data_IF_516472777117
#
_entry.id   IF_516472777117
#
_cell.length_a   1.000
_cell.length_b   1.000
_cell.length_c   1.000
_cell.angle_alpha   90.00
_cell.angle_beta   90.00
_cell.angle_gamma   90.00
#
_symmetry.space_group_name_H-M   'P 1'
#
loop_
_entity.id
_entity.type
_entity.pdbx_description
1 polymer ?
#
# COMPACT_ATOMS: atom_id res chain seq x y z
N UNK A 1 -8.97 27.39 34.86
CA UNK A 1 -8.49 26.54 34.19
C UNK A 1 -9.28 25.68 32.78
N UNK A 2 -10.16 26.10 32.70
CA UNK A 2 -10.62 26.04 30.92
C UNK A 2 -10.59 26.70 29.84
N UNK A 3 -9.56 27.49 30.05
CA UNK A 3 -8.82 28.93 28.84
C UNK A 3 -7.69 27.74 28.58
N UNK A 4 -6.84 27.42 29.29
CA UNK A 4 -5.77 27.18 28.72
C UNK A 4 -5.27 25.55 27.94
N UNK A 5 -6.97 24.96 27.90
CA UNK A 5 -7.00 23.62 27.03
C UNK A 5 -7.30 23.88 25.71
N UNK A 6 -8.15 25.23 25.67
CA UNK A 6 -8.58 25.75 24.53
C UNK A 6 -7.68 26.75 23.50
N UNK A 7 -7.07 27.26 24.28
CA UNK A 7 -5.60 28.18 23.76
C UNK A 7 -4.49 27.04 22.89
N UNK A 8 -4.32 25.69 23.93
CA UNK A 8 -3.70 24.59 23.53
C UNK A 8 -4.11 24.21 22.07
N UNK A 9 -5.22 24.06 21.86
CA UNK A 9 -5.74 23.45 20.97
C UNK A 9 -6.07 24.41 19.45
N UNK A 10 -5.85 25.42 19.89
CA UNK A 10 -5.88 26.80 18.79
C UNK A 10 -4.77 26.71 18.23
N UNK A 11 -3.51 27.02 19.09
CA UNK A 11 -2.49 26.83 18.40
C UNK A 11 -1.70 25.88 18.06
N UNK A 12 -2.21 24.28 18.43
CA UNK A 12 -1.72 23.14 17.81
C UNK A 12 -2.95 23.39 16.09
N UNK A 13 -3.31 23.78 15.99
CA UNK A 13 -4.58 23.42 15.13
C UNK A 13 -3.65 24.74 13.97
N UNK A 14 -3.11 26.07 14.81
CA UNK A 14 -2.19 26.77 13.63
C UNK A 14 -1.38 26.58 13.13
N UNK A 15 -0.75 25.60 13.83
CA UNK A 15 0.73 25.36 13.75
C UNK A 15 0.62 23.83 12.89
N UNK A 16 -0.39 23.22 13.11
CA UNK A 16 -0.69 21.69 11.55
C UNK A 16 -1.18 22.57 10.92
N UNK A 17 -1.79 23.89 10.30
CA UNK A 17 -2.25 24.11 8.64
C UNK A 17 -1.06 24.37 7.97
N UNK A 18 0.01 24.85 8.32
CA UNK A 18 0.67 24.86 6.69
C UNK A 18 1.73 23.64 6.84
N UNK A 19 1.11 22.64 7.76
CA UNK A 19 2.17 20.91 7.08
C UNK A 19 1.15 21.10 6.80
N UNK A 20 -0.25 20.41 6.65
CA UNK A 20 -1.21 19.84 6.09
C UNK A 20 -1.60 20.70 4.58
N UNK A 21 -1.22 22.19 4.50
CA UNK A 21 -1.55 22.62 3.42
C UNK A 21 -0.44 22.16 2.33
N UNK A 22 0.68 22.13 2.80
CA UNK A 22 1.72 21.45 2.28
C UNK A 22 1.95 20.12 1.63
N UNK A 23 1.22 19.32 2.47
CA UNK A 23 0.65 17.88 2.22
C UNK A 23 -0.21 17.68 0.84
N UNK A 24 -1.41 18.80 1.06
CA UNK A 24 -2.17 19.03 0.56
C UNK A 24 -1.96 19.27 -0.91
N UNK A 25 -0.80 20.56 -1.29
CA UNK A 25 -0.50 20.65 -2.31
C UNK A 25 0.60 19.97 -3.34
N UNK A 26 1.16 19.26 -2.64
CA UNK A 26 1.70 17.97 -2.59
C UNK A 26 1.45 16.68 -3.33
N UNK A 27 -0.05 16.27 -2.77
CA UNK A 27 -0.61 15.43 -3.12
C UNK A 27 -1.50 15.50 -4.22
N UNK A 28 -2.32 17.16 -4.55
CA UNK A 28 -2.67 17.51 -5.38
C UNK A 28 -2.16 17.60 -7.03
N UNK A 29 -1.14 17.51 -6.89
CA UNK A 29 0.35 17.83 -7.64
C UNK A 29 -0.18 16.19 -8.91
N UNK A 30 -0.72 14.77 -7.94
CA UNK A 30 -1.33 13.76 -8.93
C UNK A 30 -2.25 13.83 -9.13
N UNK A 31 -3.47 14.52 -8.47
CA UNK A 31 -4.48 14.85 -9.01
C UNK A 31 -4.51 15.28 -10.96
N UNK A 32 -4.99 14.25 -11.69
CA UNK A 32 -5.24 15.22 -13.17
C UNK A 32 -6.09 15.91 -13.66
N UNK A 33 -7.62 15.58 -12.91
CA UNK A 33 -8.16 16.39 -13.24
C UNK A 33 -9.47 16.64 -11.83
N UNK A 34 -9.41 18.16 -11.40
CA UNK A 34 -9.90 18.41 -10.40
C UNK A 34 -11.58 17.97 -10.50
N UNK A 35 -12.57 17.70 -9.57
CA UNK A 35 -13.79 17.73 -9.70
C UNK A 35 -14.51 18.86 -10.06
N UNK A 36 -15.88 18.91 -10.66
CA UNK A 36 -16.29 20.23 -11.21
C UNK A 36 -16.81 21.01 -10.51
N UNK A 37 -16.46 22.32 -10.47
CA UNK A 37 -16.68 23.28 -9.82
C UNK A 37 -15.60 23.75 -8.80
N UNK A 38 -14.88 22.75 -8.37
CA UNK A 38 -13.98 22.94 -7.45
C UNK A 38 -12.36 23.48 -8.45
N UNK A 39 -11.64 24.33 -7.45
CA UNK A 39 -10.65 24.59 -7.26
C UNK A 39 -9.26 24.32 -6.38
N UNK A 40 -8.25 23.95 -5.53
CA UNK A 40 -7.56 23.43 -5.23
C UNK A 40 -7.45 23.96 -4.08
N UNK A 41 -8.10 25.06 -3.82
CA UNK A 41 -8.14 25.70 -2.69
C UNK A 41 -9.67 25.20 -2.19
N UNK A 42 -10.67 25.86 -2.55
CA UNK A 42 -11.93 24.87 -2.31
C UNK A 42 -11.91 23.74 -2.28
N UNK A 43 -11.24 22.51 -2.75
CA UNK A 43 -11.00 21.66 -2.07
C UNK A 43 -10.59 21.35 -0.98
N UNK A 44 -9.38 22.26 -0.86
CA UNK A 44 -8.83 21.95 0.74
C UNK A 44 -9.38 22.45 1.69
N UNK A 45 -10.23 23.49 1.37
CA UNK A 45 -10.79 24.05 2.61
C UNK A 45 -12.28 22.81 2.71
N UNK A 46 -12.90 22.25 1.89
CA UNK A 46 -13.88 21.37 2.28
C UNK A 46 -13.22 20.24 2.48
N UNK A 47 -12.12 19.43 2.49
CA UNK A 47 -11.23 18.84 2.97
C UNK A 47 -11.42 18.98 4.84
N UNK A 48 -10.96 19.80 5.01
CA UNK A 48 -10.70 20.63 6.29
C UNK A 48 -12.17 20.58 7.19
N UNK A 49 -13.64 20.95 6.54
CA UNK A 49 -14.60 20.71 6.63
C UNK A 49 -14.97 19.20 7.34
N UNK A 50 -15.18 18.57 6.14
CA UNK A 50 -14.61 17.12 5.96
C UNK A 50 -14.36 16.59 7.21
N UNK A 51 -13.10 16.35 7.49
CA UNK A 51 -12.17 16.09 8.94
C UNK A 51 -12.69 17.13 10.23
N UNK A 52 -13.39 18.16 10.66
CA UNK A 52 -14.22 18.48 11.05
C UNK A 52 -15.34 17.78 11.82
N UNK A 53 -16.23 17.88 10.60
CA UNK A 53 -17.52 17.03 10.83
C UNK A 53 -16.97 15.61 10.99
N UNK A 54 -16.30 14.95 10.98
CA UNK A 54 -15.90 13.53 11.20
C UNK A 54 -14.90 13.28 11.73
N UNK A 55 -14.46 13.87 12.95
CA UNK A 55 -13.35 13.57 13.80
C UNK A 55 -12.88 12.25 13.53
N UNK A 56 -13.58 11.35 14.45
CA UNK A 56 -13.45 10.13 14.47
C UNK A 56 -12.93 9.10 12.87
N UNK A 57 -13.42 9.92 11.86
CA UNK A 57 -12.75 9.01 10.34
C UNK A 57 -11.66 9.12 10.03
N UNK A 58 -11.02 10.75 10.56
CA UNK A 58 -9.46 10.74 10.50
C UNK A 58 -9.43 10.98 9.04
N UNK A 59 -10.56 10.78 8.35
CA UNK A 59 -10.41 10.86 6.61
C UNK A 59 -8.74 11.62 5.81
N UNK A 60 -8.25 10.71 5.12
CA UNK A 60 -6.94 10.77 4.35
C UNK A 60 -7.48 11.86 3.11
N UNK A 61 -6.16 12.42 2.51
CA UNK A 61 -6.54 12.96 1.31
C UNK A 61 -6.96 11.97 -0.03
N UNK A 62 -6.16 11.13 0.06
CA UNK A 62 -6.90 10.05 -0.61
C UNK A 62 -8.12 9.72 -0.79
N UNK A 63 -8.48 8.62 0.83
CA UNK A 63 -9.97 8.76 0.74
C UNK A 63 -10.91 9.72 0.48
N UNK A 64 -10.53 11.02 0.51
CA UNK A 64 -11.72 12.09 0.46
C UNK A 64 -12.06 12.47 -1.02
N UNK A 65 -11.14 12.05 -1.41
CA UNK A 65 -10.94 12.18 -3.32
C UNK A 65 -11.62 10.88 -3.61
N UNK A 66 -11.07 9.85 -3.57
CA UNK A 66 -11.41 8.64 -3.74
C UNK A 66 -13.29 8.13 -3.75
N UNK A 67 -13.42 8.29 -1.90
CA UNK A 67 -14.76 8.25 -2.01
C UNK A 67 -15.49 9.44 -2.68
N UNK A 68 -14.83 10.39 -2.96
CA UNK A 68 -15.97 11.76 -3.57
C UNK A 68 -16.63 12.46 -2.30
N UNK A 69 -16.11 12.58 -1.52
CA UNK A 69 -16.54 13.10 -0.06
C UNK A 69 -16.71 14.80 -0.14
N UNK A 70 -16.23 15.12 -1.17
CA UNK A 70 -16.60 16.60 -1.65
C UNK A 70 -17.60 16.94 -2.17
N UNK A 71 -18.42 15.51 -2.61
CA UNK A 71 -19.95 15.20 -3.74
C UNK A 71 -21.21 15.19 -2.16
N UNK A 72 -20.65 14.93 -0.91
CA UNK A 72 -21.45 13.97 0.08
C UNK A 72 -21.82 14.55 0.91
N UNK A 73 -23.27 14.20 1.40
CA UNK A 73 -23.10 15.05 2.89
C UNK A 73 -22.76 14.83 3.68
N UNK A 74 -22.91 15.09 5.41
CA UNK A 74 -22.20 14.55 6.39
C UNK A 74 -23.09 12.65 6.78
N UNK A 75 -24.49 13.03 6.29
CA UNK A 75 -24.68 11.61 6.66
C UNK A 75 -24.33 10.65 5.96
N UNK A 76 -24.11 10.74 4.42
CA UNK A 76 -23.44 9.53 3.33
C UNK A 76 -22.35 9.77 3.48
N UNK A 77 -21.21 10.86 4.21
CA UNK A 77 -20.09 10.45 4.49
C UNK A 77 -19.74 9.13 5.26
N UNK A 78 -20.53 9.29 6.60
CA UNK A 78 -20.54 8.78 7.46
C UNK A 78 -20.85 6.64 7.21
N UNK A 79 -21.59 6.77 5.86
CA UNK A 79 -21.56 5.08 5.01
C UNK A 79 -20.25 4.42 4.76
N UNK A 80 -19.55 5.51 4.66
CA UNK A 80 -17.88 5.10 4.67
C UNK A 80 -17.10 5.04 5.77
N UNK A 81 -16.33 3.61 5.76
CA UNK A 81 -15.16 3.43 6.54
C UNK A 81 -14.27 3.64 6.25
N UNK A 82 -13.78 4.12 7.04
CA UNK A 82 -11.90 4.64 5.94
C UNK A 82 -11.04 4.13 7.09
N UNK A 83 -9.73 4.10 6.72
CA UNK A 83 -8.88 2.75 6.95
C UNK A 83 -8.64 2.99 8.32
N UNK A 84 -8.76 4.20 8.95
CA UNK A 84 -8.61 4.30 10.83
C UNK A 84 -9.46 3.73 11.06
N UNK A 85 -10.99 3.59 10.72
CA UNK A 85 -11.97 3.12 11.50
C UNK A 85 -12.12 1.32 10.89
N UNK A 86 -11.21 1.35 9.64
CA UNK A 86 -11.39 -0.39 9.53
C UNK A 86 -10.35 -0.71 10.27
N UNK A 87 -9.04 -0.24 10.28
CA UNK A 87 -7.84 -0.50 11.37
C UNK A 87 -8.67 -1.19 12.97
N UNK A 88 -9.15 -0.11 13.38
CA UNK A 88 -9.98 0.18 14.88
C UNK A 88 -10.89 -1.23 14.76
N UNK A 89 -11.67 -1.20 14.33
CA UNK A 89 -12.50 -2.74 13.85
C UNK A 89 -12.08 -3.94 13.87
N UNK A 90 -10.99 -3.96 12.94
CA UNK A 90 -10.32 -5.63 12.52
C UNK A 90 -9.42 -5.43 13.63
N UNK A 91 -8.87 -4.21 14.33
CA UNK A 91 -7.67 -4.84 15.80
C UNK A 91 -7.75 -6.11 16.81
N UNK A 92 -9.17 -6.30 17.00
CA UNK A 92 -9.51 -6.98 18.03
C UNK A 92 -9.49 -8.61 17.87
N UNK A 93 -10.18 -8.88 15.96
CA UNK A 93 -10.10 -9.84 15.53
C UNK A 93 -8.66 -10.24 15.27
N UNK A 94 -7.62 -9.30 14.83
CA UNK A 94 -6.78 -9.71 13.75
C UNK A 94 -4.88 -9.91 15.18
N UNK A 95 -5.46 -9.19 16.36
CA UNK A 95 -4.23 -9.13 17.00
C UNK A 95 -3.50 -10.43 17.26
N UNK A 96 -4.14 -11.62 17.60
CA UNK A 96 -3.61 -12.96 18.00
C UNK A 96 -2.55 -13.03 16.45
N UNK A 97 -3.01 -13.05 15.47
CA UNK A 97 -2.35 -13.14 14.14
C UNK A 97 -1.16 -12.07 14.02
N UNK A 98 -1.13 -10.88 14.63
CA UNK A 98 -0.31 -9.72 14.21
C UNK A 98 0.96 -10.03 14.30
N UNK A 99 1.86 -10.78 15.00
CA UNK A 99 2.90 -10.91 15.32
C UNK A 99 3.52 -12.01 13.98
N UNK A 100 2.78 -13.01 13.23
CA UNK A 100 3.29 -13.54 12.21
C UNK A 100 2.91 -12.70 10.78
N UNK A 101 2.01 -11.74 10.58
CA UNK A 101 2.10 -11.12 9.60
C UNK A 101 2.92 -9.81 9.67
N UNK A 102 3.31 -8.99 10.73
CA UNK A 102 4.20 -8.07 10.21
C UNK A 102 5.64 -8.32 9.77
N UNK A 103 6.33 -9.09 10.10
CA UNK A 103 7.37 -9.82 9.62
C UNK A 103 7.59 -10.76 8.45
N UNK A 104 7.72 -9.66 6.98
CA UNK A 104 7.52 -10.90 6.48
C UNK A 104 8.37 -12.56 6.17
N UNK A 105 9.59 -12.41 7.04
CA UNK A 105 10.13 -13.29 7.34
C UNK A 105 9.40 -14.34 8.36
N UNK A 106 8.65 -13.68 9.37
CA UNK A 106 7.99 -14.85 10.13
C UNK A 106 6.58 -15.17 9.56
N UNK A 107 6.15 -14.08 9.06
CA UNK A 107 5.14 -14.86 7.54
C UNK A 107 5.93 -16.30 6.63
N UNK A 108 6.64 -16.33 5.72
CA UNK A 108 7.17 -16.98 4.79
C UNK A 108 7.74 -18.06 5.88
N UNK A 109 8.20 -18.34 7.41
CA UNK A 109 8.26 -19.41 7.87
C UNK A 109 6.93 -20.12 8.31
N UNK A 110 5.98 -19.54 8.54
CA UNK A 110 5.09 -20.13 9.39
C UNK A 110 3.81 -20.67 8.23
N UNK A 111 3.86 -20.17 7.16
CA UNK A 111 2.85 -20.10 5.97
C UNK A 111 3.28 -20.60 4.58
N UNK A 112 4.69 -21.47 4.59
CA UNK A 112 5.51 -22.06 3.77
C UNK A 112 4.50 -22.86 2.64
N UNK A 113 3.26 -23.67 3.21
CA UNK A 113 2.39 -24.38 2.19
C UNK A 113 1.35 -23.39 0.96
N UNK A 114 1.59 -21.74 0.97
CA UNK A 114 0.83 -20.73 0.96
C UNK A 114 2.42 -20.48 -0.09
N UNK A 115 3.58 -20.71 -0.07
CA UNK A 115 4.27 -19.53 -0.92
C UNK A 115 5.10 -20.51 -2.12
N UNK A 116 5.31 -20.09 -3.19
CA UNK A 116 5.72 -21.54 -3.66
C UNK A 116 7.35 -20.65 -4.19
N UNK A 117 7.47 -19.44 -4.35
CA UNK A 117 8.77 -18.89 -4.74
C UNK A 117 9.61 -19.03 -3.67
N UNK A 118 10.74 -19.16 -4.39
CA UNK A 118 11.90 -19.05 -3.53
C UNK A 118 12.27 -18.11 -2.78
N UNK A 119 12.68 -18.17 -1.50
CA UNK A 119 13.55 -17.23 -0.58
C UNK A 119 14.50 -17.55 -0.11
N UNK A 120 15.43 -16.29 0.70
CA UNK A 120 16.58 -16.21 1.43
C UNK A 120 16.42 -15.04 2.45
N UNK A 121 16.72 -15.29 3.52
CA UNK A 121 16.45 -14.09 4.43
C UNK A 121 18.22 -13.65 5.15
N UNK A 122 18.47 -12.48 4.14
CA UNK A 122 20.01 -12.09 4.67
C UNK A 122 20.87 -12.16 5.67
N UNK A 123 20.31 -11.49 6.57
CA UNK A 123 20.17 -11.47 8.01
C UNK A 123 21.12 -12.86 8.31
N UNK A 124 20.37 -14.08 8.15
CA UNK A 124 20.27 -15.61 8.73
C UNK A 124 21.05 -16.41 7.43
N UNK A 125 22.01 -15.66 6.20
CA UNK A 125 22.73 -16.33 5.15
C UNK A 125 23.92 -15.61 5.37
N UNK A 126 24.91 -16.56 3.99
CA UNK A 126 26.21 -16.00 3.80
C UNK A 126 26.08 -15.31 2.22
N UNK A 127 27.14 -14.71 2.12
CA UNK A 127 27.83 -14.30 0.57
C UNK A 127 27.66 -15.29 -0.26
N UNK A 128 27.99 -16.69 0.11
CA UNK A 128 27.86 -17.79 -1.34
C UNK A 128 26.36 -18.40 -1.10
N UNK A 129 25.96 -18.34 -0.10
CA UNK A 129 24.09 -18.59 -0.10
C UNK A 129 23.45 -17.39 -0.90
N UNK A 130 24.14 -16.09 -0.75
CA UNK A 130 22.97 -14.91 -1.84
C UNK A 130 23.33 -15.01 -2.72
N UNK A 131 24.75 -15.53 -3.42
CA UNK A 131 25.67 -15.43 -4.90
C UNK A 131 25.00 -16.48 -5.80
N UNK A 132 24.63 -17.57 -5.13
CA UNK A 132 24.12 -18.98 -5.47
C UNK A 132 22.61 -18.46 -5.68
N UNK A 133 21.77 -17.86 -4.86
CA UNK A 133 20.15 -17.34 -5.03
C UNK A 133 19.73 -16.96 -6.04
N UNK A 134 20.74 -15.60 -6.01
CA UNK A 134 20.91 -14.88 -7.57
C UNK A 134 20.91 -15.63 -8.71
N UNK A 135 22.07 -16.44 -9.04
CA UNK A 135 22.43 -17.54 -10.02
C UNK A 135 21.34 -18.25 -10.08
N UNK A 136 20.52 -18.80 -9.11
CA UNK A 136 19.89 -19.91 -9.33
C UNK A 136 18.32 -18.96 -9.99
N UNK A 137 17.57 -17.91 -9.77
CA UNK A 137 17.09 -16.98 -9.84
C UNK A 137 16.92 -15.94 -11.22
N UNK A 138 18.23 -15.41 -11.64
CA UNK A 138 18.74 -14.70 -12.50
C UNK A 138 18.35 -13.25 -12.02
N UNK A 139 16.93 -13.01 -11.40
CA UNK A 139 16.45 -11.84 -11.28
C UNK A 139 15.50 -12.11 -9.32
N UNK A 140 16.05 -11.04 -8.64
CA UNK A 140 15.02 -11.84 -7.68
C UNK A 140 15.01 -10.04 -6.80
N UNK A 141 13.88 -10.24 -6.13
CA UNK A 141 13.27 -8.97 -5.58
C UNK A 141 13.48 -8.88 -4.07
N UNK A 142 14.43 -7.59 -3.84
CA UNK A 142 14.80 -7.26 -2.13
C UNK A 142 13.86 -6.28 -1.18
N UNK A 143 13.61 -6.63 -0.53
CA UNK A 143 12.38 -6.49 0.67
C UNK A 143 12.93 -5.96 1.68
N UNK A 144 12.97 -5.02 2.58
CA UNK A 144 13.03 -4.75 3.79
C UNK A 144 12.07 -5.61 4.75
N UNK A 145 12.40 -6.80 5.72
CA UNK A 145 11.62 -7.42 6.76
C UNK A 145 10.40 -6.76 7.30
N UNK A 146 10.64 -5.66 7.55
CA UNK A 146 9.24 -4.69 8.05
C UNK A 146 9.13 -3.05 7.11
N UNK A 147 8.58 -3.92 6.23
CA UNK A 147 8.26 -2.85 5.14
C UNK A 147 6.93 -2.82 4.63
N UNK A 148 5.68 -1.56 4.09
CA UNK A 148 4.78 -2.09 3.75
C UNK A 148 4.85 -0.85 2.56
N UNK A 149 4.06 -0.96 1.66
CA UNK A 149 3.70 -0.18 0.04
C UNK A 149 4.31 0.10 -0.65
N UNK A 150 5.56 -0.63 -0.53
CA UNK A 150 6.96 -1.30 -1.54
C UNK A 150 7.92 -0.38 -1.21
N UNK A 151 7.71 0.61 -0.09
CA UNK A 151 8.79 1.06 0.49
C UNK A 151 10.07 0.59 0.73
N UNK A 152 11.30 0.80 0.01
CA UNK A 152 12.60 -0.25 0.03
C UNK A 152 12.63 -1.26 -0.86
N UNK A 153 11.71 -1.71 -1.71
CA UNK A 153 11.60 -3.05 -2.75
C UNK A 153 12.77 -2.09 -3.69
N UNK A 154 13.33 -3.10 -4.16
CA UNK A 154 14.87 -3.17 -5.03
C UNK A 154 14.78 -4.42 -5.91
N UNK A 155 14.65 -4.27 -7.50
CA UNK A 155 15.62 -5.64 -7.72
C UNK A 155 16.60 -5.90 -8.49
N UNK A 156 17.19 -6.73 -8.41
CA UNK A 156 18.32 -6.98 -8.68
C UNK A 156 18.66 -8.49 -9.40
N UNK A 157 19.46 -7.67 -10.29
CA UNK A 157 19.50 -8.83 -11.33
C UNK A 157 21.26 -9.40 -11.00
N UNK A 158 21.13 -10.63 -11.79
CA UNK A 158 21.99 -11.31 -12.32
C UNK A 158 23.47 -10.35 -12.65
N UNK A 159 23.19 -9.70 -14.06
CA UNK A 159 23.77 -8.88 -14.28
C UNK A 159 24.21 -7.16 -13.62
N UNK A 160 23.80 -7.09 -12.85
CA UNK A 160 23.71 -6.24 -11.87
C UNK A 160 24.27 -6.55 -10.42
N UNK A 161 24.49 -7.62 -10.04
CA UNK A 161 24.96 -8.65 -9.17
C UNK A 161 26.47 -8.29 -9.65
N UNK A 162 26.81 -9.05 -10.29
CA UNK A 162 28.50 -9.21 -11.22
C UNK A 162 28.96 -8.07 -11.56
N UNK A 163 28.49 -6.89 -12.27
CA UNK A 163 28.88 -5.89 -12.16
C UNK A 163 28.59 -4.60 -11.15
N UNK A 164 28.82 -5.08 -9.59
CA UNK A 164 28.73 -4.12 -8.04
C UNK A 164 29.95 -4.79 -8.38
N UNK A 165 30.44 -3.36 -7.82
CA UNK A 165 32.44 -2.76 -7.37
C UNK A 165 32.56 -4.03 -6.31
N UNK A 166 31.99 -4.44 -5.07
CA UNK A 166 32.33 -4.36 -4.28
C UNK A 166 31.17 -5.04 -3.35
N UNK A 167 31.19 -6.66 -4.14
CA UNK A 167 29.83 -7.61 -3.63
C UNK A 167 29.93 -7.96 -2.07
N UNK A 168 30.82 -8.35 -1.40
CA UNK A 168 30.53 -7.96 -0.05
C UNK A 168 29.60 -6.97 0.58
N UNK A 169 30.39 -5.62 0.49
CA UNK A 169 29.83 -4.70 0.77
C UNK A 169 28.33 -4.41 0.62
N UNK A 170 28.12 -4.59 -0.42
CA UNK A 170 26.58 -4.91 -1.08
C UNK A 170 25.69 -5.67 -0.04
N UNK A 171 26.26 -7.08 0.31
CA UNK A 171 25.97 -8.11 0.91
C UNK A 171 25.46 -7.64 2.21
N UNK A 172 26.85 -6.85 3.05
CA UNK A 172 26.94 -6.18 4.37
C UNK A 172 25.59 -5.04 4.62
N UNK A 173 25.41 -4.61 3.77
CA UNK A 173 24.51 -3.14 3.73
C UNK A 173 23.09 -4.08 3.48
N UNK A 174 22.89 -5.26 2.85
CA UNK A 174 21.45 -5.18 3.13
C UNK A 174 20.84 -6.38 4.28
N UNK A 175 22.25 -6.72 4.47
CA UNK A 175 21.80 -7.87 5.77
C UNK A 175 21.92 -6.71 6.72
N UNK A 176 22.86 -5.36 7.24
CA UNK A 176 21.63 -4.47 7.92
C UNK A 176 20.86 -3.91 7.51
N UNK A 177 20.54 -3.59 6.58
CA UNK A 177 18.91 -3.29 6.62
C UNK A 177 17.72 -4.06 6.20
N UNK A 178 18.16 -5.50 6.97
CA UNK A 178 17.44 -6.94 7.25
C UNK A 178 16.73 -7.25 6.22
N UNK A 179 17.17 -7.50 4.99
CA UNK A 179 16.70 -7.58 3.21
C UNK A 179 16.59 -9.02 3.58
N UNK A 180 15.11 -9.26 2.94
CA UNK A 180 14.71 -10.43 2.25
C UNK A 180 15.11 -10.60 0.77
N UNK A 181 15.43 -11.80 0.38
CA UNK A 181 15.91 -11.80 -1.12
C UNK A 181 14.63 -12.70 -1.70
N UNK A 182 13.72 -12.70 -2.71
CA UNK A 182 12.64 -13.74 -3.08
C UNK A 182 13.03 -13.90 -4.39
N UNK A 183 13.00 -14.85 -4.90
CA UNK A 183 12.85 -15.10 -6.62
C UNK A 183 11.76 -14.07 -7.11
N UNK A 184 12.07 -13.07 -8.36
CA UNK A 184 11.60 -11.98 -8.73
C UNK A 184 10.37 -12.73 -9.92
N UNK A 185 8.87 -12.77 -9.24
CA UNK A 185 8.26 -13.47 -9.99
C UNK A 185 7.63 -12.36 -11.31
N UNK A 186 7.40 -12.88 -12.19
CA UNK A 186 6.01 -12.11 -12.94
C UNK A 186 4.67 -12.65 -13.36
N UNK A 187 4.08 -11.98 -13.61
CA UNK A 187 2.53 -12.01 -13.63
C UNK A 187 2.13 -12.89 -14.57
N UNK A 188 1.47 -13.96 -14.72
CA UNK A 188 0.61 -15.04 -15.66
C UNK A 188 0.58 -13.88 -16.61
N UNK A 189 0.37 -14.50 -18.04
CA UNK A 189 0.20 -13.65 -19.44
C UNK A 189 -0.89 -12.77 -19.22
N UNK A 190 -2.23 -13.30 -18.69
CA UNK A 190 -3.52 -13.35 -18.71
C UNK A 190 -3.99 -11.77 -17.45
N UNK A 191 -2.81 -11.82 -16.65
CA UNK A 191 -2.73 -10.34 -15.59
C UNK A 191 -1.52 -9.61 -16.63
N UNK A 192 -0.61 -9.68 -17.02
CA UNK A 192 0.53 -9.26 -17.81
C UNK A 192 0.18 -7.83 -18.69
N UNK A 193 -1.16 -8.76 -19.20
CA UNK A 193 -1.90 -7.74 -20.47
C UNK A 193 -1.77 -6.41 -19.54
N UNK A 194 -1.77 -6.34 -18.93
CA UNK A 194 -2.54 -5.09 -17.93
C UNK A 194 -1.21 -3.82 -17.71
N UNK A 195 -0.29 -4.78 -17.46
CA UNK A 195 1.03 -4.08 -16.85
C UNK A 195 2.10 -5.19 -16.90
N UNK A 196 3.01 -5.35 -17.61
CA UNK A 196 4.00 -6.28 -17.57
C UNK A 196 5.10 -6.38 -16.71
N UNK A 197 5.95 -5.05 -16.25
CA UNK A 197 6.90 -4.93 -15.25
C UNK A 197 6.52 -5.34 -14.10
N UNK A 198 5.16 -5.57 -13.37
CA UNK A 198 4.73 -6.11 -12.11
C UNK A 198 4.15 -7.04 -12.07
N UNK A 199 4.36 -7.66 -10.89
CA UNK A 199 3.45 -8.45 -10.66
C UNK A 199 2.16 -8.30 -10.00
N UNK A 200 1.07 -8.45 -10.79
CA UNK A 200 -0.44 -7.95 -10.44
C UNK A 200 -0.83 -8.79 -9.76
N UNK A 201 -1.50 -8.31 -9.00
CA UNK A 201 -2.06 -9.36 -7.51
C UNK A 201 -3.83 -9.01 -7.68
N UNK A 202 -4.49 -10.05 -7.27
CA UNK A 202 -5.47 -9.88 -6.68
C UNK A 202 -5.47 -10.33 -5.13
N UNK A 203 -6.47 -8.80 -4.65
CA UNK A 203 -6.43 -8.74 -3.02
C UNK A 203 -7.94 -9.23 -3.00
N UNK A 204 -7.63 -10.51 -1.89
CA UNK A 204 -9.18 -11.11 -1.73
C UNK A 204 -9.60 -11.03 0.29
N UNK A 205 -10.36 -9.78 0.55
CA UNK A 205 -10.64 -9.36 1.72
C UNK A 205 -11.96 -10.68 1.90
N UNK A 206 -11.57 -11.15 3.02
CA UNK A 206 -12.19 -12.43 3.99
C UNK A 206 -12.32 -12.04 5.05
N UNK A 207 -13.58 -12.34 5.46
CA UNK A 207 -14.73 -11.80 7.35
C UNK A 207 -14.96 -13.59 8.10
N UNK A 208 -14.52 -14.20 9.25
CA UNK A 208 -14.75 -14.99 9.88
C UNK A 208 -15.90 -14.81 10.32
N UNK A 209 -16.87 -15.01 10.30
CA UNK A 209 -18.47 -15.43 10.92
C UNK A 209 -18.35 -17.06 11.64
N UNK A 210 -18.39 -17.09 12.70
CA UNK A 210 -18.93 -18.17 13.80
C UNK A 210 -17.01 -18.96 13.33
N UNK A 211 -17.43 -20.17 12.58
CA UNK A 211 -16.28 -21.35 11.47
C UNK A 211 -16.14 -20.90 10.30
N UNK A 212 -17.09 -20.03 9.26
CA UNK A 212 -17.47 -19.93 8.25
C UNK A 212 -16.17 -18.79 8.01
N UNK A 213 -15.07 -19.07 6.56
CA UNK A 213 -15.01 -17.76 5.92
C UNK A 213 -15.54 -17.13 4.75
N UNK A 214 -16.17 -15.95 4.83
CA UNK A 214 -16.64 -15.44 4.04
C UNK A 214 -15.66 -15.10 2.95
N UNK A 215 -16.10 -15.07 1.95
CA UNK A 215 -15.52 -13.22 0.93
C UNK A 215 -15.75 -12.27 0.82
N UNK A 216 -15.65 -11.13 1.13
CA UNK A 216 -16.61 -9.68 1.70
C UNK A 216 -15.92 -9.03 0.50
N UNK A 217 -15.02 -9.14 -0.25
CA UNK A 217 -15.19 -8.36 -1.82
C UNK A 217 -13.26 -8.88 -2.24
N UNK A 218 -13.28 -8.23 -3.13
CA UNK A 218 -11.98 -8.70 -4.41
C UNK A 218 -11.99 -7.32 -4.59
N UNK A 219 -10.41 -7.13 -5.29
CA UNK A 219 -9.95 -6.44 -6.13
C UNK A 219 -8.20 -6.56 -7.02
N UNK A 220 -8.54 -6.33 -8.02
CA UNK A 220 -7.24 -6.62 -9.13
C UNK A 220 -6.32 -5.53 -9.07
N UNK A 221 -5.02 -5.86 -8.57
CA UNK A 221 -4.01 -4.41 -8.29
C UNK A 221 -3.39 -4.49 -9.63
N UNK A 222 -2.88 -3.43 -10.09
CA UNK A 222 -2.28 -3.47 -11.51
C UNK A 222 -1.07 -2.44 -10.78
N UNK A 223 0.41 -2.97 -11.71
CA UNK A 223 1.55 -1.94 -12.12
C UNK A 223 0.90 -0.48 -12.89
N UNK A 224 1.72 0.38 -12.54
CA UNK A 224 1.04 1.55 -13.38
C UNK A 224 3.12 2.29 -13.81
N UNK A 225 2.83 3.12 -14.66
CA UNK A 225 3.85 3.94 -15.22
C UNK A 225 5.30 3.10 -15.11
N UNK A 226 5.51 1.56 -15.78
CA UNK A 226 7.02 0.97 -15.47
C UNK A 226 7.09 0.81 -14.22
N UNK A 227 6.36 0.81 -12.86
CA UNK A 227 6.74 0.21 -11.83
C UNK A 227 6.78 -1.32 -11.65
N UNK A 228 7.13 -1.53 -10.22
CA UNK A 228 7.31 -2.85 -10.15
C UNK A 228 6.67 -3.48 -9.37
N UNK A 229 5.76 -2.31 -8.95
CA UNK A 229 4.63 -2.67 -7.70
C UNK A 229 3.76 -2.22 -8.12
N UNK A 230 2.51 -3.06 -7.23
CA UNK A 230 1.32 -2.68 -7.58
C UNK A 230 0.04 -2.21 -6.97
N UNK A 231 0.78 -1.63 -5.38
CA UNK A 231 0.30 -0.85 -5.10
C UNK A 231 0.06 0.08 -4.95
N UNK A 232 -1.68 1.06 -4.49
CA UNK A 232 -1.51 1.99 -5.06
C UNK A 232 -0.79 3.60 -4.32
N UNK A 233 -0.63 2.88 -3.02
CA UNK A 233 0.41 4.14 -2.47
C UNK A 233 2.06 4.15 -3.47
N UNK A 234 2.17 3.07 -4.05
CA UNK A 234 3.44 2.51 -4.79
C UNK A 234 2.97 3.40 -6.21
N UNK A 235 2.13 3.96 -6.64
CA UNK A 235 1.96 4.52 -7.85
C UNK A 235 1.08 3.37 -9.03
N UNK A 236 0.18 1.99 -8.41
CA UNK A 236 -0.65 1.02 -8.81
C UNK A 236 -1.57 1.72 -8.48
N UNK A 237 -2.56 0.71 -9.56
CA UNK A 237 -3.96 0.99 -10.08
C UNK A 237 -4.87 -0.25 -8.90
N UNK A 238 -6.10 0.06 -8.71
CA UNK A 238 -7.15 -1.06 -8.01
C UNK A 238 -8.41 -0.54 -8.67
N UNK A 239 -9.18 -1.90 -9.56
CA UNK A 239 -10.37 -2.41 -9.57
C UNK A 239 -10.93 -2.97 -8.98
N UNK A 240 -11.94 -2.82 -8.20
CA UNK A 240 -12.90 -4.00 -7.90
C UNK A 240 -13.41 -5.25 -9.28
N UNK A 241 -13.15 -6.26 -8.25
CA UNK A 241 -13.76 -7.56 -9.10
C UNK A 241 -15.10 -8.32 -8.23
N UNK A 242 -15.63 -9.25 -9.14
CA UNK A 242 -17.06 -9.84 -8.75
C UNK A 242 -16.46 -11.21 -8.05
N UNK A 243 -16.53 -11.42 -6.73
CA UNK A 243 -15.20 -12.51 -6.03
C UNK A 243 -16.06 -13.52 -6.68
N UNK A 244 -17.02 -13.86 -7.20
CA UNK A 244 -18.32 -14.92 -7.83
C UNK A 244 -17.57 -15.34 -9.42
N UNK A 245 -17.39 -15.00 -10.02
CA UNK A 245 -16.88 -14.59 -11.65
C UNK A 245 -15.75 -14.09 -11.94
N UNK A 246 -15.11 -13.23 -11.19
CA UNK A 246 -13.77 -12.41 -11.64
C UNK A 246 -13.76 -11.32 -12.87
N UNK A 247 -14.75 -11.27 -12.72
CA UNK A 247 -15.52 -10.01 -13.82
C UNK A 247 -15.14 -8.56 -12.75
N UNK A 248 -14.31 -7.88 -13.63
CA UNK A 248 -13.39 -5.91 -13.36
C UNK A 248 -15.07 -5.46 -12.81
N UNK A 249 -15.33 -4.79 -12.03
CA UNK A 249 -16.90 -4.60 -12.14
C UNK A 249 -16.83 -3.23 -12.38
N UNK A 250 -15.62 -2.09 -12.06
CA UNK A 250 -15.17 -0.75 -11.90
C UNK A 250 -13.75 -0.52 -12.59
N UNK A 251 -13.84 1.32 -12.82
CA UNK A 251 -12.47 1.54 -13.55
C UNK A 251 -11.97 1.17 -12.72
N UNK A 252 -10.32 1.48 -13.15
CA UNK A 252 -9.00 1.40 -12.13
C UNK A 252 -9.13 2.71 -11.17
N UNK A 253 -8.59 2.96 -10.38
CA UNK A 253 -8.32 3.85 -9.72
C UNK A 253 -7.20 4.17 -8.86
N UNK A 254 -6.71 4.84 -8.98
CA UNK A 254 -5.27 5.42 -8.39
C UNK A 254 -5.08 5.43 -7.03
N UNK A 255 -3.89 6.08 -5.97
CA UNK A 255 -3.78 6.86 -4.92
C UNK A 255 -4.61 8.50 -4.91
N UNK A 256 -4.79 8.85 -6.19
CA UNK A 256 -5.05 10.02 -5.76
C UNK A 256 -6.45 10.51 -6.76
N UNK A 257 -7.32 9.32 -6.88
CA UNK A 257 -8.73 9.00 -7.54
C UNK A 257 -8.89 9.26 -9.13
N UNK A 258 -7.38 9.28 -9.67
CA UNK A 258 -7.36 8.93 -11.23
C UNK A 258 -7.92 8.17 -11.90
N UNK A 259 -9.09 8.08 -12.46
CA UNK A 259 -9.88 6.78 -13.06
C UNK A 259 -8.64 6.28 -14.44
N UNK A 260 -8.71 4.90 -14.69
CA UNK A 260 -8.11 4.47 -15.32
C UNK A 260 -9.31 3.66 -16.20
N UNK A 261 -9.46 3.79 -17.75
CA UNK A 261 -10.62 2.67 -17.75
C UNK A 261 -10.11 1.74 -19.13
#
# INVERSE_FOLDING_TARGET
MKNILTENKLVKNLRAYPVLHKRWCDYVKGVRELPEGFTEEKLFHDYLKVRRSNPEKRVSMSEYMIFGFYGLTTAQQKQYLTDVEATLLMRPYNSAAEPYLKSKVTFLKNFTQFVSRGWLYLPESDLAAFDAFVRRYHSIALKPQYSSWGIGFRKLTEAEWDAAPDRQALFDELCAGKYLAEEFIQSDASLARFHPESLNTLRVITFRRGERFEVFGAGLRVGNNGLHVDNAHGGGIFCEIDPATGVIMTDGLDEHGNSYI
#
